data_IF_787787826584
#
_entry.id   IF_787787826584
#
_cell.length_a   1.000
_cell.length_b   1.000
_cell.length_c   1.000
_cell.angle_alpha   90.00
_cell.angle_beta   90.00
_cell.angle_gamma   90.00
#
_symmetry.space_group_name_H-M   'P 1'
#
loop_
_entity.id
_entity.type
_entity.pdbx_description
1 polymer ?
#
# COMPACT_ATOMS: atom_id res chain seq x y z
N UNK A 1 -15.52 3.83 -1.00
CA UNK A 1 -14.44 3.32 0.04
C UNK A 1 -14.88 3.97 1.43
N UNK A 2 -15.13 5.76 1.69
CA UNK A 2 -15.13 6.06 2.71
C UNK A 2 -16.35 5.64 4.18
N UNK A 3 -17.08 4.77 3.60
CA UNK A 3 -18.37 4.72 4.16
C UNK A 3 -17.97 3.10 4.53
N UNK A 4 -17.16 2.41 4.18
CA UNK A 4 -16.71 0.92 4.26
C UNK A 4 -15.61 1.28 5.58
N UNK A 5 -15.04 2.11 5.51
CA UNK A 5 -13.80 2.45 6.49
C UNK A 5 -14.12 3.46 7.64
N UNK A 6 -15.16 3.89 7.80
CA UNK A 6 -15.12 4.78 8.75
C UNK A 6 -15.77 4.22 9.90
N UNK A 7 -16.62 3.16 10.10
CA UNK A 7 -16.36 2.44 10.99
C UNK A 7 -15.56 1.48 11.58
N UNK A 8 -14.38 1.42 10.92
CA UNK A 8 -13.04 0.51 11.16
C UNK A 8 -12.08 1.22 11.62
N UNK A 9 -12.31 2.74 11.69
CA UNK A 9 -11.00 3.29 11.82
C UNK A 9 -11.52 4.44 12.92
N UNK A 10 -10.63 4.72 14.33
CA UNK A 10 -10.53 5.91 15.09
C UNK A 10 -9.40 6.74 14.50
N UNK A 11 -10.44 8.04 14.05
CA UNK A 11 -9.65 9.16 13.81
C UNK A 11 -8.83 10.00 14.93
N UNK A 12 -8.97 9.46 16.28
CA UNK A 12 -8.16 9.97 17.60
C UNK A 12 -7.31 8.84 17.61
N UNK A 13 -7.25 7.84 17.41
CA UNK A 13 -5.92 6.76 17.35
C UNK A 13 -4.47 7.09 17.19
N UNK A 14 -3.42 7.09 17.57
CA UNK A 14 -2.36 7.22 17.26
C UNK A 14 -2.08 6.09 15.64
N UNK A 15 -1.94 6.89 14.69
CA UNK A 15 -1.85 5.67 13.52
C UNK A 15 -0.66 6.98 12.48
N UNK A 16 -0.44 5.57 11.50
CA UNK A 16 0.58 5.78 10.23
C UNK A 16 -0.76 6.12 8.81
N UNK A 17 -0.50 6.59 8.24
CA UNK A 17 -0.90 6.68 6.34
C UNK A 17 0.24 6.15 5.83
N UNK A 18 -0.22 4.76 5.29
CA UNK A 18 0.67 3.87 4.65
C UNK A 18 0.56 3.97 2.81
N UNK A 19 1.06 4.57 1.81
CA UNK A 19 0.49 4.58 0.56
C UNK A 19 1.82 3.56 -0.12
N UNK A 20 1.37 2.89 -1.25
CA UNK A 20 1.56 1.65 -2.05
C UNK A 20 0.25 1.43 -3.39
N UNK A 21 0.90 1.41 -4.50
CA UNK A 21 0.29 0.47 -5.67
C UNK A 21 0.55 -0.67 -5.37
N UNK A 22 -0.82 -1.36 -6.42
CA UNK A 22 -0.47 -2.59 -6.82
C UNK A 22 -1.03 -2.90 -8.11
N UNK A 23 -0.38 -3.60 -9.15
CA UNK A 23 -0.89 -4.29 -10.68
C UNK A 23 -2.01 -4.77 -10.46
N UNK A 24 -3.31 -4.95 -10.62
CA UNK A 24 -4.07 -5.81 -10.92
C UNK A 24 -3.54 -6.59 -11.96
N UNK A 25 -2.97 -7.46 -12.25
CA UNK A 25 -2.27 -8.40 -13.58
C UNK A 25 -3.82 -8.33 -14.83
N UNK A 26 -3.15 -8.56 -16.07
CA UNK A 26 -4.12 -8.74 -16.95
C UNK A 26 -3.46 -9.03 -18.43
N UNK A 27 -2.28 -10.36 -17.93
CA UNK A 27 -1.51 -10.53 -18.84
C UNK A 27 -2.05 -10.97 -20.32
N UNK A 28 -3.04 -12.06 -20.43
CA UNK A 28 -4.09 -12.30 -21.75
C UNK A 28 -4.89 -11.82 -22.30
N UNK A 29 -5.08 -10.48 -21.36
CA UNK A 29 -5.96 -9.49 -21.89
C UNK A 29 -5.42 -8.56 -23.08
N UNK A 30 -5.69 -8.26 -24.66
CA UNK A 30 -5.63 -7.01 -25.88
C UNK A 30 -6.68 -6.27 -25.65
N UNK A 31 -8.12 -6.19 -25.14
CA UNK A 31 -9.33 -5.71 -25.12
C UNK A 31 -9.96 -5.04 -23.82
N UNK A 32 -9.29 -5.06 -22.71
CA UNK A 32 -10.40 -4.67 -21.45
C UNK A 32 -9.49 -3.11 -21.21
N UNK A 33 -10.19 -2.33 -21.23
CA UNK A 33 -9.95 -1.18 -20.90
C UNK A 33 -9.79 -0.39 -19.47
N UNK A 34 -8.73 0.15 -19.86
CA UNK A 34 -8.09 1.09 -18.79
C UNK A 34 -6.52 -0.18 -18.16
N UNK A 35 -6.63 -0.91 -18.92
CA UNK A 35 -5.07 -1.87 -19.19
C UNK A 35 -3.98 -1.47 -20.21
N UNK A 36 -2.97 -0.97 -19.08
CA UNK A 36 -1.32 -0.01 -19.01
C UNK A 36 -0.30 -1.31 -19.00
N UNK A 37 0.89 -1.62 -19.85
CA UNK A 37 1.70 -1.84 -19.30
C UNK A 37 2.36 -1.31 -18.41
N UNK A 38 3.08 -1.71 -17.00
CA UNK A 38 3.23 -1.32 -15.59
C UNK A 38 4.22 -2.37 -15.04
N UNK A 39 4.86 -1.88 -14.61
CA UNK A 39 6.17 -2.95 -13.73
C UNK A 39 5.34 -3.70 -12.73
N UNK A 40 5.78 -4.80 -12.47
CA UNK A 40 4.88 -5.40 -11.61
C UNK A 40 6.39 -6.17 -10.35
N UNK A 41 6.06 -5.89 -9.00
CA UNK A 41 6.98 -6.39 -8.24
C UNK A 41 7.29 -7.78 -8.00
N UNK A 42 6.04 -8.51 -8.57
CA UNK A 42 5.53 -9.72 -7.96
C UNK A 42 6.44 -10.62 -9.62
N UNK A 43 6.53 -10.13 -10.66
CA UNK A 43 7.02 -10.52 -11.74
C UNK A 43 8.19 -10.17 -12.18
N UNK A 44 8.72 -8.98 -11.55
CA UNK A 44 9.91 -8.33 -11.90
C UNK A 44 10.32 -7.99 -13.45
N UNK A 45 8.96 -7.94 -13.76
CA UNK A 45 8.87 -7.03 -15.41
C UNK A 45 7.70 -6.24 -15.67
N UNK A 46 7.78 -5.89 -16.71
CA UNK A 46 6.45 -5.03 -17.67
C UNK A 46 5.58 -5.85 -17.23
N UNK A 47 3.89 -5.96 -17.16
CA UNK A 47 3.66 -6.33 -17.19
C UNK A 47 1.87 -5.43 -18.05
N UNK A 48 0.98 -6.44 -18.55
CA UNK A 48 -0.40 -5.56 -18.82
C UNK A 48 -1.25 -6.04 -17.60
N UNK A 49 -1.90 -4.37 -17.27
CA UNK A 49 -2.61 -4.81 -16.06
C UNK A 49 -3.18 -3.54 -15.59
N UNK A 50 -3.80 -3.14 -14.63
CA UNK A 50 -4.54 -2.00 -13.83
C UNK A 50 -3.87 -1.43 -12.68
N UNK A 51 -3.93 -0.31 -12.96
CA UNK A 51 -3.03 0.03 -11.44
C UNK A 51 -3.42 0.63 -10.26
N UNK A 52 -3.57 -0.06 -9.48
CA UNK A 52 -4.36 0.16 -8.01
C UNK A 52 -3.36 1.03 -7.10
N UNK A 53 -3.55 2.42 -6.76
CA UNK A 53 -3.08 3.04 -6.07
C UNK A 53 -3.98 3.38 -4.68
N UNK A 54 -3.40 2.87 -3.68
CA UNK A 54 -3.63 2.67 -2.31
C UNK A 54 -3.32 3.39 -1.47
N UNK A 55 -4.27 3.75 0.00
CA UNK A 55 -3.54 4.60 1.03
C UNK A 55 -4.81 3.72 2.23
N UNK A 56 -3.36 3.45 3.00
CA UNK A 56 -4.20 2.48 4.65
C UNK A 56 -3.82 3.14 5.71
N UNK A 57 -4.54 3.51 6.91
CA UNK A 57 -5.13 3.82 7.51
C UNK A 57 -4.51 2.84 8.65
N UNK A 58 -3.40 2.83 9.29
CA UNK A 58 -2.81 1.62 10.18
C UNK A 58 -2.57 2.62 11.89
N UNK A 59 -3.01 1.18 12.10
CA UNK A 59 -3.52 1.82 14.19
C UNK A 59 -2.01 1.13 14.67
N UNK A 60 -1.74 2.22 15.80
CA UNK A 60 -0.21 1.81 16.20
C UNK A 60 -0.96 1.11 17.35
N UNK A 61 -1.96 1.33 18.49
CA UNK A 61 -2.65 0.71 19.04
C UNK A 61 -3.06 -1.01 19.10
N UNK A 62 -3.65 -1.30 18.09
CA UNK A 62 -4.24 -2.22 16.98
C UNK A 62 -3.31 -2.98 16.82
N UNK A 63 -2.48 -2.21 15.97
CA UNK A 63 -1.49 -2.67 15.12
C UNK A 63 -2.55 -3.62 13.58
N UNK A 64 -4.17 -2.95 13.57
CA UNK A 64 -4.47 -3.04 12.45
C UNK A 64 -4.44 -2.38 11.36
N UNK A 65 -4.76 -2.69 9.88
CA UNK A 65 -4.47 -1.98 8.68
C UNK A 65 -5.78 -1.90 8.01
N UNK A 66 -6.38 -0.56 7.65
CA UNK A 66 -7.72 -0.45 6.87
C UNK A 66 -7.48 0.36 5.86
N UNK A 67 -7.58 -0.01 4.78
CA UNK A 67 -7.86 0.51 3.08
C UNK A 67 -8.86 1.76 3.59
N UNK A 68 -8.73 2.92 3.56
CA UNK A 68 -8.92 4.42 3.34
C UNK A 68 -9.50 5.08 2.27
N UNK A 69 -8.65 5.01 0.99
CA UNK A 69 -8.92 5.20 -0.53
C UNK A 69 -8.04 4.33 -1.27
N UNK A 70 -8.77 4.64 -2.30
CA UNK A 70 -7.85 3.78 -3.56
C UNK A 70 -8.46 4.35 -4.96
N UNK A 71 -7.33 4.62 -5.74
CA UNK A 71 -7.89 4.93 -7.39
C UNK A 71 -6.81 4.14 -7.90
N UNK A 72 -8.07 4.32 -9.74
CA UNK A 72 -7.64 3.57 -10.70
C UNK A 72 -6.92 4.25 -11.47
N UNK A 73 -5.46 3.88 -11.47
CA UNK A 73 -4.53 4.24 -12.53
C UNK A 73 -5.31 4.50 -14.01
N UNK A 74 -5.72 5.11 -14.58
CA UNK A 74 -6.64 5.34 -15.83
C UNK A 74 -6.21 6.70 -16.70
N UNK A 75 -5.02 6.98 -17.12
CA UNK A 75 -4.03 8.17 -17.32
C UNK A 75 -5.15 8.58 -18.39
N UNK A 76 -5.48 7.80 -19.43
CA UNK A 76 -6.53 8.05 -20.43
C UNK A 76 -7.63 8.58 -20.62
N UNK A 77 -8.73 9.04 -19.63
CA UNK A 77 -9.79 9.18 -19.15
C UNK A 77 -9.63 10.39 -18.33
N UNK A 78 -8.49 10.33 -17.09
CA UNK A 78 -8.35 11.68 -16.17
C UNK A 78 -7.19 12.53 -16.64
N UNK A 79 -6.16 12.13 -17.04
CA UNK A 79 -4.71 12.70 -17.62
C UNK A 79 -4.17 12.35 -16.47
N UNK A 80 -4.49 11.86 -14.96
CA UNK A 80 -3.80 11.75 -13.52
C UNK A 80 -2.99 10.56 -13.13
N UNK A 81 -1.47 11.28 -13.12
CA UNK A 81 -0.63 10.58 -12.88
C UNK A 81 -0.81 9.69 -11.26
N UNK A 82 -0.23 8.34 -11.02
CA UNK A 82 -0.04 7.89 -9.56
C UNK A 82 0.27 8.84 -8.53
N UNK A 83 1.27 9.79 -8.82
CA UNK A 83 1.49 10.67 -8.09
C UNK A 83 0.53 11.72 -7.82
N UNK A 84 -0.27 12.48 -8.70
CA UNK A 84 -1.34 13.06 -8.38
C UNK A 84 -2.63 12.59 -7.64
N UNK A 85 -3.07 11.09 -7.73
CA UNK A 85 -3.23 10.56 -7.24
C UNK A 85 -3.08 10.45 -5.62
N UNK A 86 -1.75 10.00 -5.00
CA UNK A 86 -1.18 10.14 -4.11
C UNK A 86 -1.41 11.07 -3.35
N UNK A 87 -1.55 12.48 -3.87
CA UNK A 87 -1.10 14.05 -3.53
C UNK A 87 -3.16 14.17 -3.03
N UNK A 88 -3.74 13.67 -3.98
CA UNK A 88 -5.63 14.13 -3.65
C UNK A 88 -6.09 13.06 -2.56
N UNK A 89 -5.33 12.34 -2.42
CA UNK A 89 -5.71 10.87 -1.26
C UNK A 89 -5.17 11.61 -0.19
N UNK A 90 -3.73 12.28 0.56
CA UNK A 90 -3.38 12.94 1.40
C UNK A 90 -4.55 13.94 1.56
N UNK A 91 -5.04 15.27 0.33
CA UNK A 91 -5.58 16.47 0.93
C UNK A 91 -7.08 15.26 1.37
N UNK A 92 -7.07 14.53 0.68
CA UNK A 92 -9.00 14.03 1.56
C UNK A 92 -8.88 13.57 2.79
N UNK A 93 -7.81 12.30 2.92
CA UNK A 93 -7.62 12.12 4.24
C UNK A 93 -7.28 13.39 5.18
N UNK A 94 -6.38 14.20 5.09
CA UNK A 94 -7.23 15.22 5.94
C UNK A 94 -7.86 15.94 6.05
N UNK A 95 -8.87 16.13 4.83
CA UNK A 95 -10.14 16.68 5.10
C UNK A 95 -11.08 15.80 5.61
N UNK A 96 -10.79 14.80 5.78
CA UNK A 96 -11.43 14.31 6.53
C UNK A 96 -10.92 13.95 8.10
N UNK A 97 -10.25 14.62 8.79
CA UNK A 97 -9.70 15.30 9.57
C UNK A 97 -8.67 13.68 10.44
N UNK A 98 -8.29 12.98 9.33
CA UNK A 98 -6.90 11.92 9.73
C UNK A 98 -5.73 12.73 10.08
N UNK A 99 -4.94 12.13 11.45
CA UNK A 99 -4.31 13.31 12.22
C UNK A 99 -2.95 12.09 12.58
N UNK A 100 -2.21 11.68 11.41
CA UNK A 100 -1.10 10.32 11.35
C UNK A 100 0.15 11.06 12.07
N UNK A 101 0.76 10.05 12.60
CA UNK A 101 2.00 10.49 13.72
C UNK A 101 3.27 10.40 12.08
N UNK A 102 2.92 9.74 11.07
CA UNK A 102 3.88 9.89 10.16
C UNK A 102 2.78 9.71 8.89
N UNK A 103 3.28 9.65 7.61
CA UNK A 103 2.95 8.94 6.06
C UNK A 103 4.26 8.22 5.73
N UNK A 104 4.08 6.69 5.35
CA UNK A 104 4.93 5.59 4.89
C UNK A 104 5.00 5.23 3.30
N UNK A 105 6.06 5.79 2.78
CA UNK A 105 5.99 5.15 1.11
C UNK A 105 7.05 4.46 0.77
N UNK A 106 6.77 4.16 -0.01
CA UNK A 106 8.16 3.53 -1.22
C UNK A 106 9.22 4.67 -2.23
N UNK A 107 10.15 4.15 -2.46
CA UNK A 107 11.23 4.84 -2.76
C UNK A 107 10.48 5.95 -4.31
N UNK A 108 9.35 5.14 -4.91
CA UNK A 108 8.62 5.41 -6.03
C UNK A 108 7.72 6.52 -5.65
N UNK A 109 7.17 6.36 -4.64
CA UNK A 109 6.40 7.83 -4.35
C UNK A 109 7.68 9.15 -3.60
N UNK A 110 8.47 9.27 -3.02
CA UNK A 110 9.95 9.64 -2.94
C UNK A 110 10.03 11.03 -3.89
N UNK A 111 8.86 11.53 -4.44
CA UNK A 111 9.24 12.72 -5.47
C UNK A 111 9.29 13.99 -4.80
N UNK A 112 10.11 15.07 -5.05
CA UNK A 112 10.37 16.40 -4.08
C UNK A 112 8.63 16.92 -4.31
N UNK A 113 7.78 16.89 -5.33
CA UNK A 113 6.33 17.26 -4.87
C UNK A 113 5.69 16.59 -4.05
N UNK A 114 5.60 15.18 -3.90
CA UNK A 114 4.72 14.04 -2.88
C UNK A 114 4.91 14.59 -1.59
N UNK A 115 6.92 15.13 -0.78
CA UNK A 115 7.39 15.08 0.04
C UNK A 115 6.85 16.44 0.45
N UNK A 116 6.84 17.42 -0.48
CA UNK A 116 6.36 19.10 -0.28
C UNK A 116 4.76 18.89 0.29
N UNK A 117 3.93 18.03 -0.32
CA UNK A 117 2.80 17.65 -0.28
C UNK A 117 2.71 17.25 0.61
N UNK A 118 3.01 16.51 1.63
CA UNK A 118 2.70 16.06 2.92
C UNK A 118 3.69 17.26 3.90
N UNK A 119 4.32 17.40 3.74
CA UNK A 119 4.87 18.39 4.63
C UNK A 119 3.87 19.56 4.76
N UNK A 120 2.97 19.98 3.80
CA UNK A 120 2.04 21.16 3.71
C UNK A 120 0.81 20.88 4.52
N UNK A 121 0.43 19.73 4.57
CA UNK A 121 -0.19 18.91 5.52
C UNK A 121 0.04 19.55 7.29
N UNK A 122 1.36 19.60 7.56
CA UNK A 122 1.89 20.11 8.26
C UNK A 122 2.38 17.99 9.33
N UNK A 123 2.63 16.92 8.45
CA UNK A 123 2.86 15.83 8.44
C UNK A 123 4.20 15.15 8.14
N UNK A 124 4.90 14.50 9.30
CA UNK A 124 5.91 14.16 8.59
C UNK A 124 6.04 12.85 7.80
N UNK A 125 6.93 12.48 6.99
CA UNK A 125 6.93 11.37 6.11
C UNK A 125 8.44 10.65 6.78
N UNK A 126 8.01 9.11 6.08
CA UNK A 126 9.41 8.13 6.01
C UNK A 126 8.84 7.60 4.85
N UNK A 127 10.06 7.13 4.13
CA UNK A 127 10.46 7.09 2.95
C UNK A 127 11.80 6.32 2.62
N UNK A 128 12.30 5.61 1.49
CA UNK A 128 13.89 5.37 1.35
C UNK A 128 14.24 6.24 0.39
N UNK A 129 15.19 6.60 0.12
CA UNK A 129 16.36 7.04 -0.95
C UNK A 129 16.76 5.94 -1.76
N UNK A 130 16.95 6.06 -3.28
CA UNK A 130 17.67 5.26 -3.75
C UNK A 130 19.55 5.47 -3.52
N UNK A 131 20.62 4.72 -3.61
CA UNK A 131 21.98 4.76 -2.45
C UNK A 131 22.61 5.85 -3.87
N UNK A 132 22.50 5.70 -4.96
CA UNK A 132 22.62 7.47 -5.92
C UNK A 132 22.18 8.36 -6.19
N UNK A 133 21.40 8.66 -5.10
CA UNK A 133 20.56 10.08 -5.04
C UNK A 133 21.58 10.86 -4.65
N UNK A 134 21.49 12.49 -5.08
CA UNK A 134 22.28 13.56 -4.95
C UNK A 134 22.07 14.03 -3.68
N UNK A 135 23.24 13.95 -2.95
CA UNK A 135 22.51 15.14 -1.78
C UNK A 135 23.57 15.72 -1.32
N UNK A 136 23.55 16.83 -0.12
CA UNK A 136 24.54 17.52 0.27
C UNK A 136 25.35 18.57 -0.86
N UNK A 137 24.62 19.22 -1.41
CA UNK A 137 24.96 19.79 -3.18
C UNK A 137 25.32 18.80 -3.72
N UNK A 138 25.76 17.80 -3.96
CA UNK A 138 26.90 16.80 -4.82
C UNK A 138 27.52 15.61 -4.37
N UNK A 139 26.94 15.21 -3.10
CA UNK A 139 27.34 13.76 -2.89
C UNK A 139 26.56 12.90 -2.97
N UNK A 140 26.99 11.81 -3.63
CA UNK A 140 25.65 10.42 -3.49
C UNK A 140 25.80 9.66 -2.41
N UNK A 141 24.33 9.81 -1.90
CA UNK A 141 24.17 9.22 -0.72
C UNK A 141 25.10 7.99 -0.13
N UNK A 142 25.28 6.94 -0.81
CA UNK A 142 26.20 6.08 -0.30
C UNK A 142 27.46 6.17 -0.17
N UNK A 143 27.62 7.26 -0.56
CA UNK A 143 29.16 7.78 -0.39
C UNK A 143 29.37 8.36 0.84
N UNK A 144 28.02 8.70 1.42
CA UNK A 144 28.32 9.27 2.91
C UNK A 144 28.67 8.47 4.09
N UNK A 145 29.03 8.66 4.98
CA UNK A 145 29.21 7.80 6.54
C UNK A 145 28.06 8.30 6.96
N UNK A 146 27.00 7.40 7.44
CA UNK A 146 26.39 7.51 8.15
C UNK A 146 26.25 6.81 9.38
N UNK A 147 25.73 7.63 10.50
CA UNK A 147 26.07 7.10 11.33
C UNK A 147 24.61 6.72 12.42
N UNK A 148 25.02 5.73 13.08
CA UNK A 148 23.70 5.11 13.73
C UNK A 148 22.89 5.81 13.56
N UNK A 149 23.30 6.89 14.83
CA UNK A 149 22.18 8.00 15.84
C UNK A 149 21.55 8.34 13.80
N UNK A 150 21.15 8.13 12.83
CA UNK A 150 21.18 9.20 11.67
C UNK A 150 22.16 10.61 11.72
N UNK A 151 21.87 10.63 9.99
CA UNK A 151 22.91 11.72 9.91
C UNK A 151 21.75 12.69 9.03
N UNK A 152 22.27 13.66 9.10
CA UNK A 152 21.66 15.05 8.87
C UNK A 152 21.93 15.45 7.45
N UNK A 153 20.75 15.40 6.34
CA UNK A 153 21.47 15.51 4.65
C UNK A 153 20.53 16.74 4.56
N UNK A 154 21.06 17.58 3.45
CA UNK A 154 20.31 18.42 2.65
C UNK A 154 20.25 17.80 1.04
N UNK A 155 18.49 17.42 1.14
CA UNK A 155 17.79 16.67 0.42
C UNK A 155 17.67 18.35 -1.47
N UNK A 156 18.30 18.25 -2.19
CA UNK A 156 17.74 19.10 -3.05
C UNK A 156 16.09 19.45 -3.66
N UNK A 157 16.29 20.85 -3.60
CA UNK A 157 15.13 21.13 -3.28
C UNK A 157 13.51 21.26 -2.55
N UNK A 158 14.29 20.29 -1.87
CA UNK A 158 13.23 20.14 -0.08
C UNK A 158 14.00 21.18 0.77
N UNK A 159 15.07 20.80 1.75
CA UNK A 159 15.82 21.27 2.68
C UNK A 159 16.51 19.69 3.67
N UNK A 160 16.77 20.30 4.59
CA UNK A 160 17.26 19.71 5.42
C UNK A 160 16.16 18.14 6.13
N UNK A 161 16.91 17.05 6.25
CA UNK A 161 16.14 15.46 6.16
C UNK A 161 17.24 14.90 6.98
N UNK A 162 16.52 13.61 7.85
CA UNK A 162 17.49 12.82 8.68
C UNK A 162 17.71 11.34 7.51
N UNK A 163 18.71 10.70 7.45
CA UNK A 163 18.90 9.87 6.64
C UNK A 163 19.69 8.61 7.91
N UNK A 164 18.97 7.53 8.19
CA UNK A 164 19.35 6.17 8.39
C UNK A 164 20.03 4.59 7.68
N UNK A 165 20.85 4.51 7.61
CA UNK A 165 21.09 3.05 6.92
C UNK A 165 20.87 2.30 7.87
N UNK A 166 20.13 1.32 7.08
CA UNK A 166 19.71 -0.24 7.17
C UNK A 166 20.37 -1.03 6.86
N UNK A 167 21.01 -2.22 7.39
CA UNK A 167 21.54 -3.19 6.61
C UNK A 167 20.62 -4.38 6.82
N UNK A 168 19.95 -5.31 5.87
CA UNK A 168 19.75 -6.12 5.64
C UNK A 168 20.80 -7.43 5.81
N UNK A 169 19.80 -9.11 6.34
CA UNK A 169 20.67 -9.99 6.58
C UNK A 169 21.01 -10.53 5.11
N UNK A 170 21.19 -10.18 3.96
CA UNK A 170 21.64 -10.28 3.09
C UNK A 170 22.74 -9.55 2.64
N UNK A 171 22.96 -8.44 3.13
CA UNK A 171 23.83 -7.33 3.02
C UNK A 171 23.04 -6.31 2.23
N UNK A 172 21.86 -6.11 1.63
CA UNK A 172 21.09 -4.99 1.35
C UNK A 172 21.05 -3.91 1.96
N UNK A 173 21.68 -2.60 1.52
CA UNK A 173 21.53 -1.64 2.32
C UNK A 173 19.88 -0.56 2.02
N UNK A 174 19.32 -0.46 2.89
CA UNK A 174 18.14 0.39 3.16
C UNK A 174 18.35 1.78 3.58
N UNK A 175 18.56 2.43 2.59
CA UNK A 175 19.03 4.24 3.48
C UNK A 175 17.27 5.12 3.66
N UNK A 176 16.79 4.74 5.25
CA UNK A 176 15.85 4.57 5.29
C UNK A 176 15.58 6.92 5.59
N UNK A 177 14.45 7.78 5.09
CA UNK A 177 14.60 9.14 5.26
C UNK A 177 13.32 9.44 6.18
N UNK A 178 13.31 10.56 6.94
CA UNK A 178 12.45 11.31 7.48
C UNK A 178 12.74 13.11 7.73
N UNK A 179 11.39 13.67 7.32
CA UNK A 179 11.53 15.21 7.52
C UNK A 179 11.07 15.61 9.20
N UNK A 180 11.35 14.18 9.96
CA UNK A 180 10.91 14.53 11.55
C UNK A 180 12.26 15.52 12.48
N UNK A 181 11.90 16.26 12.68
CA UNK A 181 13.23 17.02 13.71
C UNK A 181 13.17 15.46 14.88
N UNK A 182 14.61 15.58 15.29
CA UNK A 182 15.18 14.97 16.17
C UNK A 182 14.93 13.65 16.15
N UNK A 183 14.37 12.61 14.92
CA UNK A 183 14.02 10.95 14.62
C UNK A 183 15.05 10.04 15.55
N UNK A 184 14.59 8.96 15.84
CA UNK A 184 15.37 7.81 16.82
C UNK A 184 15.44 6.76 15.54
N UNK A 185 16.52 6.09 15.40
CA UNK A 185 16.64 5.01 14.87
C UNK A 185 15.20 4.13 15.05
N UNK A 186 14.69 3.64 15.98
CA UNK A 186 13.18 3.28 16.12
C UNK A 186 12.23 3.63 15.99
N UNK A 187 12.34 4.80 16.20
CA UNK A 187 10.97 5.49 15.29
C UNK A 187 11.02 5.25 13.80
N UNK A 188 11.90 5.58 13.27
CA UNK A 188 12.16 5.75 11.62
C UNK A 188 11.75 3.79 11.32
N UNK A 189 12.20 2.92 12.06
CA UNK A 189 12.24 1.48 11.88
C UNK A 189 10.92 1.40 12.13
N UNK A 190 9.95 1.70 13.23
CA UNK A 190 9.22 1.09 13.58
C UNK A 190 7.39 1.39 12.59
N UNK A 191 7.98 2.81 12.14
CA UNK A 191 6.98 3.54 10.56
C UNK A 191 7.84 2.42 9.62
N UNK A 192 8.59 1.75 9.27
CA UNK A 192 8.71 1.32 8.05
C UNK A 192 8.34 0.03 8.16
N UNK A 193 8.68 -0.81 9.44
CA UNK A 193 8.02 -2.03 9.64
C UNK A 193 6.92 -2.30 9.65
N UNK A 194 5.52 -1.31 9.75
CA UNK A 194 4.00 -1.06 9.70
C UNK A 194 3.94 -1.05 7.93
N UNK A 195 5.03 -0.17 7.44
CA UNK A 195 4.51 -0.18 5.60
C UNK A 195 4.17 -1.64 5.63
N UNK A 196 4.50 -2.51 5.97
CA UNK A 196 4.84 -3.97 5.44
C UNK A 196 2.79 -4.58 5.43
N UNK A 197 2.01 -4.13 6.33
CA UNK A 197 0.69 -4.08 6.11
C UNK A 197 0.09 -4.11 4.81
N UNK A 198 0.57 -3.11 3.88
CA UNK A 198 0.19 -2.35 2.75
C UNK A 198 -0.16 -3.64 2.00
N UNK A 199 1.32 -4.58 1.68
CA UNK A 199 2.00 -5.49 0.82
C UNK A 199 0.73 -7.07 1.57
N UNK A 200 0.38 -6.91 2.88
CA UNK A 200 -0.34 -8.34 3.25
C UNK A 200 -1.97 -7.84 2.76
N UNK A 201 -2.37 -6.39 3.30
CA UNK A 201 -3.50 -6.08 2.25
C UNK A 201 -3.38 -6.39 0.97
N UNK A 202 -2.10 -6.29 -0.13
CA UNK A 202 -2.66 -6.37 -1.63
C UNK A 202 -2.60 -8.17 -1.72
N UNK A 203 -2.08 -8.78 -1.18
CA UNK A 203 -2.13 -10.19 -1.04
C UNK A 203 -3.54 -10.85 -1.00
N UNK A 204 -4.03 -10.37 -0.11
CA UNK A 204 -5.32 -11.01 0.89
C UNK A 204 -6.31 -10.13 -0.32
N UNK A 205 -6.35 -9.12 -1.06
CA UNK A 205 -7.58 -8.49 -2.10
C UNK A 205 -7.56 -9.61 -3.11
N UNK A 206 -5.79 -9.60 -3.38
CA UNK A 206 -5.91 -10.82 -4.81
C UNK A 206 -5.98 -11.98 -4.79
N UNK A 207 -5.56 -12.97 -3.76
CA UNK A 207 -5.54 -14.25 -3.22
C UNK A 207 -6.90 -14.60 -2.44
N UNK A 208 -7.72 -13.67 -1.88
CA UNK A 208 -8.81 -14.33 -0.93
C UNK A 208 -10.31 -13.19 -1.71
N UNK A 209 -9.97 -12.13 -2.23
CA UNK A 209 -10.88 -12.09 -2.82
C UNK A 209 -11.52 -11.39 -4.27
N UNK A 210 -10.25 -12.10 -5.11
CA UNK A 210 -10.60 -12.16 -6.74
C UNK A 210 -10.25 -10.61 -7.20
N UNK A 211 -9.60 -10.01 -6.57
CA UNK A 211 -9.60 -8.77 -7.60
C UNK A 211 -9.10 -8.99 -9.28
N UNK A 212 -8.06 -10.16 -9.14
CA UNK A 212 -7.48 -10.20 -10.41
C UNK A 212 -8.39 -11.15 -11.63
N UNK A 213 -9.36 -11.35 -10.66
CA UNK A 213 -10.25 -12.47 -11.72
C UNK A 213 -11.23 -12.17 -12.90
N UNK A 214 -11.04 -10.59 -12.92
CA UNK A 214 -12.15 -10.06 -13.86
C UNK A 214 -12.27 -10.00 -14.98
N UNK A 215 -12.92 -11.18 -16.19
CA UNK A 215 -12.44 -10.73 -17.50
C UNK A 215 -13.29 -9.69 -18.29
N UNK A 216 -14.10 -9.13 -17.91
CA UNK A 216 -14.92 -8.05 -18.49
C UNK A 216 -13.78 -7.16 -19.18
N UNK A 217 -14.48 -6.72 -20.24
CA UNK A 217 -13.54 -5.68 -21.39
C UNK A 217 -14.20 -4.05 -20.96
N UNK A 218 -14.84 -4.12 -20.48
CA UNK A 218 -15.17 -2.52 -20.10
C UNK A 218 -15.25 -1.82 -19.11
N UNK A 219 -14.65 -0.73 -19.12
CA UNK A 219 -13.98 0.43 -17.84
C UNK A 219 -15.12 0.05 -16.21
N UNK A 220 -16.45 0.29 -16.72
CA UNK A 220 -17.28 0.37 -15.96
C UNK A 220 -17.21 -1.33 -14.83
N UNK A 221 -17.56 -1.87 -15.92
CA UNK A 221 -17.45 -3.37 -15.58
C UNK A 221 -15.83 -3.86 -14.41
N UNK A 222 -15.17 -3.51 -15.04
CA UNK A 222 -13.49 -3.55 -14.00
C UNK A 222 -14.02 -2.60 -12.81
N UNK A 223 -14.45 -1.93 -13.26
CA UNK A 223 -14.34 -0.51 -11.50
C UNK A 223 -15.17 -1.41 -10.45
N UNK A 224 -17.06 -1.71 -11.49
CA UNK A 224 -17.39 -2.60 -10.30
C UNK A 224 -16.90 -3.56 -9.70
N UNK A 225 -15.91 -4.33 -10.54
CA UNK A 225 -15.65 -5.72 -9.59
C UNK A 225 -14.05 -5.44 -8.64
N UNK A 226 -13.66 -4.10 -9.32
CA UNK A 226 -12.32 -3.93 -8.25
C UNK A 226 -13.32 -3.13 -6.93
N UNK A 227 -14.21 -2.69 -6.73
CA UNK A 227 -15.18 -2.33 -5.75
C UNK A 227 -15.55 -3.14 -5.00
N UNK A 228 -16.43 -4.66 -5.72
CA UNK A 228 -16.91 -5.35 -4.71
C UNK A 228 -15.86 -6.30 -4.11
N UNK A 229 -14.90 -6.49 -4.73
CA UNK A 229 -13.50 -7.39 -4.44
C UNK A 229 -13.28 -6.98 -3.16
N UNK A 230 -13.07 -5.45 -3.19
CA UNK A 230 -12.39 -4.55 -2.32
C UNK A 230 -13.85 -4.52 -1.02
N UNK A 231 -14.89 -4.64 -0.97
CA UNK A 231 -15.82 -4.47 -0.27
C UNK A 231 -15.91 -6.35 0.73
N UNK A 232 -15.91 -7.08 -0.49
CA UNK A 232 -15.41 -8.56 0.07
C UNK A 232 -14.68 -8.62 1.15
N UNK A 233 -13.32 -8.15 0.96
CA UNK A 233 -12.06 -7.56 1.96
C UNK A 233 -12.66 -7.30 3.24
N UNK A 234 -13.50 -6.12 3.01
CA UNK A 234 -14.00 -5.31 4.09
C UNK A 234 -14.89 -6.69 5.17
N UNK A 235 -15.79 -7.21 4.77
CA UNK A 235 -16.84 -8.17 5.55
C UNK A 235 -15.59 -9.20 5.53
N UNK A 236 -14.39 -9.90 5.29
CA UNK A 236 -13.46 -10.78 5.71
C UNK A 236 -12.99 -10.46 6.55
N UNK A 237 -12.53 -9.36 6.66
CA UNK A 237 -11.66 -8.47 7.92
C UNK A 237 -12.60 -8.19 9.28
N UNK A 238 -13.49 -7.62 9.16
CA UNK A 238 -14.79 -8.12 10.25
C UNK A 238 -14.70 -9.30 10.56
N UNK A 239 -15.50 -10.22 9.81
CA UNK A 239 -15.05 -11.72 10.72
C UNK A 239 -13.48 -11.71 10.89
N UNK A 240 -12.53 -11.77 10.63
CA UNK A 240 -11.58 -12.03 11.41
C UNK A 240 -11.20 -11.52 12.57
N UNK A 241 -11.49 -10.03 12.77
CA UNK A 241 -11.25 -9.73 13.96
C UNK A 241 -12.58 -9.89 15.13
N UNK A 242 -14.12 -10.31 14.93
CA UNK A 242 -15.17 -11.10 15.44
C UNK A 242 -14.34 -12.11 16.05
N UNK A 243 -14.42 -13.42 15.14
CA UNK A 243 -14.05 -14.65 14.74
C UNK A 243 -12.51 -15.05 14.82
N UNK A 244 -11.46 -13.89 15.17
CA UNK A 244 -9.98 -14.73 15.40
C UNK A 244 -9.73 -15.43 14.18
N UNK A 245 -10.11 -15.50 13.12
CA UNK A 245 -9.65 -16.50 11.80
C UNK A 245 -8.90 -16.08 10.57
N UNK A 246 -8.17 -16.48 10.24
CA UNK A 246 -7.52 -15.78 9.09
C UNK A 246 -8.42 -15.60 7.75
N UNK A 247 -8.22 -14.57 7.02
CA UNK A 247 -9.17 -14.78 5.69
C UNK A 247 -8.84 -15.79 4.36
N UNK A 248 -7.78 -16.51 5.16
CA UNK A 248 -7.33 -17.72 4.41
C UNK A 248 -8.37 -19.35 4.60
N UNK A 249 -8.46 -19.33 6.05
CA UNK A 249 -9.25 -19.97 7.26
C UNK A 249 -10.60 -20.00 6.40
N UNK A 250 -11.11 -18.60 6.48
CA UNK A 250 -12.73 -18.54 6.51
C UNK A 250 -13.32 -19.04 4.92
N UNK A 251 -11.72 -18.83 3.53
CA UNK A 251 -12.18 -19.13 2.58
C UNK A 251 -12.17 -21.01 2.53
N UNK A 252 -10.97 -21.43 3.56
CA UNK A 252 -11.33 -22.89 3.85
C UNK A 252 -12.41 -23.24 4.24
N UNK A 253 -12.59 -23.27 4.72
CA UNK A 253 -13.56 -23.62 5.92
C UNK A 253 -15.33 -23.73 4.91
N UNK A 254 -15.14 -23.05 4.02
CA UNK A 254 -16.43 -22.75 2.95
C UNK A 254 -15.98 -23.90 1.82
N UNK A 255 -14.76 -24.25 1.48
CA UNK A 255 -14.41 -24.66 0.49
C UNK A 255 -14.37 -26.83 1.12
N UNK A 256 -13.68 -26.84 2.56
CA UNK A 256 -14.13 -27.87 3.11
C UNK A 256 -14.90 -28.61 3.05
N UNK A 257 -16.06 -27.66 3.47
CA UNK A 257 -17.23 -27.91 3.95
C UNK A 257 -18.47 -28.81 2.47
N UNK A 258 -18.11 -27.79 1.58
CA UNK A 258 -18.73 -27.78 0.26
C UNK A 258 -18.59 -29.27 -0.47
N UNK A 259 -16.84 -29.48 0.00
CA UNK A 259 -16.36 -31.05 -0.64
C UNK A 259 -16.37 -32.14 -0.06
N UNK A 260 -16.88 -31.73 0.92
CA UNK A 260 -17.28 -32.66 2.47
C UNK A 260 -18.74 -33.04 2.20
N UNK A 261 -19.60 -32.49 1.84
CA UNK A 261 -21.05 -32.65 1.54
C UNK A 261 -20.76 -33.03 -0.05
N UNK A 262 -20.22 -32.86 -1.32
CA UNK A 262 -20.18 -33.40 -2.38
C UNK A 262 -20.17 -34.43 -1.99
N UNK A 263 -18.76 -35.18 -1.61
CA UNK A 263 -18.45 -36.42 -1.22
C UNK A 263 -19.40 -37.03 -0.80
N UNK A 264 -20.55 -37.12 0.25
CA UNK A 264 -21.66 -37.30 0.74
C UNK A 264 -22.55 -37.85 0.45
N UNK A 265 -22.95 -36.72 -0.35
CA UNK A 265 -23.43 -37.02 -2.03
C UNK A 265 -23.67 -38.32 -2.86
N UNK A 266 -22.19 -38.04 -3.26
CA UNK A 266 -21.76 -38.89 -4.35
C UNK A 266 -22.00 -40.56 -3.74
N UNK A 267 -21.43 -40.52 -2.20
CA UNK A 267 -21.60 -41.69 -1.07
C UNK A 267 -22.45 -42.47 -0.85
N UNK A 268 -23.28 -41.61 -1.17
CA UNK A 268 -25.15 -41.75 -0.80
C UNK A 268 -26.26 -42.33 -1.79
N UNK A 269 -25.42 -42.04 -3.19
CA UNK A 269 -26.18 -41.89 -4.63
C UNK A 269 -24.80 -42.24 -5.31
N UNK A 270 -24.05 -43.88 -4.78
CA UNK A 270 -23.58 -44.56 -5.64
C UNK A 270 -24.65 -44.36 -7.25
N UNK A 271 -23.44 -44.28 -8.38
CA UNK A 271 -23.92 -44.80 -9.43
C UNK A 271 -24.00 -46.63 -10.21
#
# INVERSE_FOLDING_TARGET
MSLLSNTLIDKKSPCVLIADDTLIAKTRSRKIEMVHYQYSGNKHDVIAGIGLVNLLWHDLTSVESIPIDYRIYDKDSDGKTKNTHFSEMLALAKKRGIMPEAVVMDAWYSSLDNLKSIRSHGWVWVTTLRKNRIVNHNKQLNKLDISEEGTPIHLRGYGWVTVFKFTAKNGRIDYMVTNKENPTREYVKSIMDARWSVEVYHREVKQNCGIERCQARTSRAQRNHIFLAISAWFEQHKRRISEKITLYQQNWDVIKNAIAEHIRVLLAYPN
#
